data_IF_629693782224
#
_entry.id   IF_629693782224
#
_cell.length_a   1.000
_cell.length_b   1.000
_cell.length_c   1.000
_cell.angle_alpha   90.00
_cell.angle_beta   90.00
_cell.angle_gamma   90.00
#
_symmetry.space_group_name_H-M   'P 1'
#
loop_
_entity.id
_entity.type
_entity.pdbx_description
1 polymer ?
#
# COMPACT_ATOMS: atom_id res chain seq x y z
N UNK A 1 2.17 25.28 29.43
CA UNK A 1 1.33 26.55 27.84
C UNK A 1 0.12 26.11 27.47
N UNK A 2 -0.38 26.66 27.07
CA UNK A 2 -2.04 26.28 26.77
C UNK A 2 -2.11 25.93 25.01
N UNK A 3 -2.90 25.01 24.94
CA UNK A 3 -3.02 25.09 23.06
C UNK A 3 -2.98 26.52 22.38
N UNK A 4 -3.64 27.13 22.82
CA UNK A 4 -4.02 28.39 22.11
C UNK A 4 -1.80 28.63 21.46
N UNK A 5 -1.42 28.99 22.72
CA UNK A 5 0.17 29.46 22.78
C UNK A 5 1.13 28.52 21.85
N UNK A 6 0.69 27.36 21.74
CA UNK A 6 1.52 26.22 20.94
C UNK A 6 0.85 26.79 19.36
N UNK A 7 0.03 27.13 19.52
CA UNK A 7 -0.88 26.97 18.26
C UNK A 7 -0.15 28.40 17.59
N UNK A 8 -0.10 29.68 17.97
CA UNK A 8 0.49 30.63 17.90
C UNK A 8 2.04 30.72 17.66
N UNK A 9 2.54 30.16 18.43
CA UNK A 9 4.20 29.47 18.55
C UNK A 9 4.29 28.76 16.77
N UNK A 10 3.65 27.91 16.39
CA UNK A 10 3.83 27.55 15.58
C UNK A 10 3.66 28.48 13.91
N UNK A 11 2.31 28.99 14.25
CA UNK A 11 2.48 30.37 13.38
C UNK A 11 3.42 31.52 13.43
N UNK A 12 3.59 31.56 14.54
CA UNK A 12 5.62 32.28 14.56
C UNK A 12 6.23 31.63 13.42
N UNK A 13 6.47 30.44 14.03
CA UNK A 13 7.79 29.69 13.16
C UNK A 13 7.62 29.73 11.52
N UNK A 14 6.14 29.27 11.19
CA UNK A 14 5.96 29.62 9.99
C UNK A 14 6.12 30.69 9.26
N UNK A 15 5.85 31.74 9.88
CA UNK A 15 6.52 33.48 9.40
C UNK A 15 7.51 33.38 9.79
N UNK A 16 8.59 32.86 10.40
CA UNK A 16 9.87 33.22 10.40
C UNK A 16 10.66 32.18 9.48
N UNK A 17 10.12 31.64 8.68
CA UNK A 17 10.45 30.04 7.54
C UNK A 17 11.25 30.78 6.23
N UNK A 18 12.56 30.63 6.13
CA UNK A 18 12.87 30.88 4.97
C UNK A 18 12.66 30.25 3.83
N UNK A 19 11.98 30.65 2.80
CA UNK A 19 11.99 29.72 1.14
C UNK A 19 12.82 28.77 1.44
N UNK A 20 11.97 27.75 1.14
CA UNK A 20 12.38 26.01 0.57
C UNK A 20 13.01 26.78 -1.12
N UNK A 21 14.68 25.87 -0.82
CA UNK A 21 15.38 26.02 -1.65
C UNK A 21 15.36 24.48 -2.10
N UNK A 22 14.88 24.21 -3.09
CA UNK A 22 15.40 22.73 -4.16
C UNK A 22 16.42 22.45 -4.79
N UNK A 23 16.40 20.95 -5.21
CA UNK A 23 17.88 20.55 -6.30
C UNK A 23 19.00 20.58 -5.45
N UNK A 24 18.84 20.24 -4.45
CA UNK A 24 19.82 19.60 -3.50
C UNK A 24 20.35 18.22 -3.92
N UNK A 25 22.08 18.08 -4.48
CA UNK A 25 22.31 16.60 -5.04
C UNK A 25 23.09 16.11 -3.60
N UNK A 26 23.89 14.73 -4.29
CA UNK A 26 24.59 13.95 -3.14
C UNK A 26 25.71 15.15 -2.61
N UNK A 27 26.10 15.78 -3.60
CA UNK A 27 27.52 16.42 -3.46
C UNK A 27 27.40 17.77 -2.64
N UNK A 28 26.25 18.35 -2.81
CA UNK A 28 25.46 19.29 -2.20
C UNK A 28 25.09 18.99 -0.70
N UNK A 29 24.69 18.30 -0.75
CA UNK A 29 24.27 17.42 0.88
C UNK A 29 25.67 16.79 1.93
N UNK A 30 26.97 16.75 0.91
CA UNK A 30 28.13 16.30 1.45
C UNK A 30 28.74 17.68 1.87
N UNK A 31 28.76 18.38 1.24
CA UNK A 31 29.35 20.02 1.35
C UNK A 31 28.48 20.45 2.45
N UNK A 32 27.37 20.20 2.70
CA UNK A 32 26.75 20.86 3.87
C UNK A 32 26.93 20.24 5.00
N UNK A 33 26.95 18.80 4.97
CA UNK A 33 27.72 18.27 6.29
C UNK A 33 29.17 19.06 7.25
N UNK A 34 29.99 19.17 6.14
CA UNK A 34 31.16 19.42 6.20
C UNK A 34 31.22 21.17 6.69
N UNK A 35 29.73 21.95 6.20
CA UNK A 35 29.40 23.06 6.77
C UNK A 35 29.01 23.53 8.33
N UNK A 36 28.06 22.13 8.13
CA UNK A 36 27.46 22.12 9.40
C UNK A 36 28.46 21.73 10.80
N UNK A 37 29.64 20.80 10.47
CA UNK A 37 30.34 20.35 11.82
C UNK A 37 31.58 21.22 11.78
N UNK A 38 31.91 22.54 10.35
CA UNK A 38 32.61 23.30 10.72
C UNK A 38 31.69 24.57 11.29
N UNK A 39 30.82 24.83 11.73
CA UNK A 39 29.90 25.93 12.39
C UNK A 39 29.41 24.98 13.76
N UNK A 40 29.58 23.76 14.15
CA UNK A 40 29.55 23.14 15.15
C UNK A 40 31.10 23.11 16.08
N UNK A 41 32.17 23.54 15.55
CA UNK A 41 33.26 23.34 15.99
C UNK A 41 34.08 22.21 15.97
N UNK A 42 33.12 21.09 15.16
CA UNK A 42 33.85 20.40 14.95
C UNK A 42 34.64 19.43 13.72
N UNK A 43 34.34 20.52 12.46
CA UNK A 43 35.70 20.43 11.67
C UNK A 43 36.33 21.62 11.16
N UNK A 44 36.50 21.72 10.09
CA UNK A 44 37.07 23.35 9.65
C UNK A 44 36.01 23.53 8.74
N UNK A 45 35.69 24.89 8.85
CA UNK A 45 34.71 25.62 7.90
C UNK A 45 34.88 25.72 6.68
N UNK A 46 34.39 25.07 5.47
CA UNK A 46 34.62 25.24 4.32
C UNK A 46 34.90 26.52 3.26
N UNK A 47 35.90 26.65 2.28
CA UNK A 47 35.37 28.16 1.47
C UNK A 47 34.44 27.41 0.91
N UNK A 48 32.85 29.04 0.96
CA UNK A 48 31.66 28.97 0.25
C UNK A 48 31.94 30.28 -0.24
N UNK A 49 31.34 30.46 -1.92
CA UNK A 49 30.71 31.64 -1.98
C UNK A 49 29.81 32.07 -1.34
N UNK A 50 29.26 33.67 -1.50
CA UNK A 50 28.42 34.01 -0.84
C UNK A 50 26.84 33.42 -1.34
N UNK A 51 26.78 32.84 -2.49
CA UNK A 51 25.30 32.32 -2.77
C UNK A 51 25.21 30.58 -2.22
N UNK A 52 26.22 30.30 -1.92
CA UNK A 52 26.16 29.00 -0.79
C UNK A 52 26.25 28.96 0.38
N UNK A 53 26.90 30.09 0.91
CA UNK A 53 26.91 30.33 2.17
C UNK A 53 25.38 30.71 2.51
N UNK A 54 24.90 31.59 1.76
CA UNK A 54 23.12 31.94 2.10
C UNK A 54 22.03 30.81 2.17
N UNK A 55 22.18 29.78 1.29
CA UNK A 55 21.62 28.78 0.53
C UNK A 55 21.77 27.77 2.15
N UNK A 56 23.19 27.56 2.80
CA UNK A 56 23.28 26.63 3.65
C UNK A 56 22.63 27.02 5.26
N UNK A 57 22.91 28.56 5.03
CA UNK A 57 22.78 29.30 6.13
C UNK A 57 20.83 29.50 6.27
N UNK A 58 20.38 29.29 5.16
CA UNK A 58 18.92 29.18 4.92
C UNK A 58 18.19 28.15 5.18
N UNK A 59 18.87 26.86 5.08
CA UNK A 59 18.89 24.99 4.96
C UNK A 59 19.20 24.91 6.64
N UNK A 60 19.65 25.64 7.24
CA UNK A 60 20.15 25.46 8.56
C UNK A 60 19.09 26.09 9.65
N UNK A 61 18.52 27.35 9.18
CA UNK A 61 17.47 27.85 9.98
C UNK A 61 16.09 27.01 9.72
N UNK A 62 15.78 26.45 8.53
CA UNK A 62 15.09 25.93 8.41
C UNK A 62 14.59 23.92 9.30
N UNK A 63 16.43 24.26 9.69
CA UNK A 63 16.51 22.59 10.76
C UNK A 63 15.95 22.84 11.85
N UNK A 64 16.61 24.22 12.05
CA UNK A 64 16.89 24.34 13.82
C UNK A 64 15.17 24.75 13.98
N UNK A 65 14.42 25.60 13.20
CA UNK A 65 12.85 25.73 13.22
C UNK A 65 12.16 24.49 13.44
N UNK A 66 12.57 23.70 12.45
CA UNK A 66 12.28 22.03 12.26
C UNK A 66 12.26 21.67 13.85
N UNK A 67 13.23 21.63 14.22
CA UNK A 67 13.45 21.12 15.98
C UNK A 67 12.55 21.75 17.35
N UNK A 68 12.73 22.92 17.13
CA UNK A 68 11.08 23.63 17.45
C UNK A 68 9.95 23.08 16.94
N UNK A 69 9.16 22.72 15.97
CA UNK A 69 8.43 22.70 15.66
C UNK A 69 8.13 21.18 16.25
N UNK A 70 8.67 20.12 16.25
CA UNK A 70 8.61 18.79 16.25
C UNK A 70 8.69 18.84 17.95
N UNK A 71 8.85 19.96 19.12
CA UNK A 71 8.92 19.80 19.88
C UNK A 71 7.53 20.50 20.90
N UNK A 72 6.97 21.65 19.57
CA UNK A 72 5.63 22.43 19.55
C UNK A 72 4.58 20.81 19.72
N UNK A 73 4.53 20.13 18.39
CA UNK A 73 3.70 19.75 18.15
C UNK A 73 3.46 18.17 18.81
N UNK A 74 4.67 17.63 19.64
CA UNK A 74 5.07 16.86 20.70
C UNK A 74 4.07 16.93 21.44
N UNK A 75 4.20 18.34 22.27
CA UNK A 75 3.64 18.85 23.34
C UNK A 75 1.91 19.03 23.21
N UNK A 76 1.60 19.40 21.78
CA UNK A 76 -0.02 19.90 21.58
C UNK A 76 -0.80 18.23 21.25
N UNK A 77 -0.01 17.18 20.82
CA UNK A 77 -0.56 15.96 20.45
C UNK A 77 -0.93 15.45 22.05
N UNK A 78 0.16 15.35 22.62
CA UNK A 78 0.22 14.73 24.07
C UNK A 78 -0.96 15.51 25.17
N UNK A 79 -1.48 16.93 24.94
CA UNK A 79 -2.39 18.07 25.20
C UNK A 79 -3.75 17.30 24.74
N UNK A 80 -3.50 16.91 23.37
CA UNK A 80 -4.91 16.54 23.01
C UNK A 80 -5.16 15.41 23.03
N UNK A 81 -4.52 14.10 23.07
CA UNK A 81 -4.98 13.10 23.67
C UNK A 81 -5.36 13.08 24.90
N UNK A 82 -4.99 13.61 26.10
CA UNK A 82 -5.58 13.94 27.43
C UNK A 82 -6.55 14.48 27.63
N UNK A 83 -6.99 15.90 26.92
CA UNK A 83 -8.13 16.57 26.94
C UNK A 83 -8.76 17.03 26.18
N UNK A 84 -8.71 16.12 24.87
CA UNK A 84 -9.16 17.21 23.47
C UNK A 84 -8.47 17.93 22.96
N UNK A 85 -9.06 18.87 21.76
CA UNK A 85 -8.43 19.97 21.44
C UNK A 85 -9.46 20.85 21.58
N UNK A 86 -9.37 21.92 22.05
CA UNK A 86 -10.33 23.04 22.13
C UNK A 86 -10.30 23.59 21.01
N UNK A 87 -9.39 24.12 19.89
CA UNK A 87 -10.10 24.46 18.68
C UNK A 87 -9.28 23.61 17.36
N UNK A 88 -10.22 22.32 17.45
CA UNK A 88 -9.17 21.64 16.32
C UNK A 88 -9.45 21.74 14.72
N UNK A 89 -10.12 22.62 14.13
CA UNK A 89 -10.10 23.60 13.15
C UNK A 89 -8.89 24.36 12.99
N UNK A 90 -8.82 24.91 13.98
CA UNK A 90 -7.47 25.98 13.40
C UNK A 90 -6.21 25.36 13.62
N UNK A 91 -5.92 23.93 14.57
CA UNK A 91 -5.09 23.06 15.18
C UNK A 91 -4.78 22.40 13.65
N UNK A 92 -5.70 21.77 13.02
CA UNK A 92 -5.36 21.10 11.51
C UNK A 92 -5.28 22.37 10.27
N UNK A 93 -5.63 23.28 10.42
CA UNK A 93 -5.00 24.27 9.81
C UNK A 93 -3.64 24.56 9.34
N UNK A 94 -2.94 24.71 10.72
CA UNK A 94 -1.81 24.94 10.89
C UNK A 94 -1.23 24.13 10.85
N UNK A 95 -0.90 22.50 10.91
CA UNK A 95 -0.49 21.56 10.83
C UNK A 95 -0.43 21.28 9.04
N UNK A 96 -1.08 21.70 8.17
CA UNK A 96 -1.81 21.62 7.02
C UNK A 96 -0.44 22.42 6.46
N UNK A 97 -0.28 24.13 6.97
CA UNK A 97 0.59 24.59 6.41
C UNK A 97 2.00 24.17 6.65
N UNK A 98 2.29 23.56 7.89
CA UNK A 98 3.68 22.78 8.46
C UNK A 98 3.67 21.71 7.12
N UNK A 99 2.90 21.07 6.85
CA UNK A 99 3.15 19.59 5.44
C UNK A 99 3.53 20.29 4.46
N UNK A 100 2.80 21.52 4.24
CA UNK A 100 3.42 22.02 2.73
C UNK A 100 4.56 23.00 3.05
N UNK A 101 4.93 23.32 3.90
CA UNK A 101 6.29 24.03 4.30
C UNK A 101 7.31 23.10 4.19
N UNK A 102 7.27 21.86 4.58
CA UNK A 102 7.78 20.97 4.73
C UNK A 102 9.11 21.12 6.00
N UNK A 103 8.59 21.22 7.12
CA UNK A 103 9.32 21.20 8.07
C UNK A 103 7.92 20.73 9.38
N UNK A 104 8.77 19.71 9.85
CA UNK A 104 8.03 18.26 10.76
C UNK A 104 6.77 17.91 10.18
N UNK A 105 7.13 17.35 8.86
CA UNK A 105 5.98 17.35 8.08
C UNK A 105 5.26 15.62 8.55
N UNK A 106 6.04 14.87 8.95
CA UNK A 106 5.46 13.46 9.75
C UNK A 106 4.66 13.76 10.91
N UNK A 107 5.16 14.88 11.99
CA UNK A 107 4.59 14.71 13.17
C UNK A 107 3.21 15.67 12.66
N UNK A 108 3.35 16.48 11.73
CA UNK A 108 1.78 17.10 11.94
C UNK A 108 0.79 16.45 10.90
N UNK A 109 1.79 15.15 10.49
CA UNK A 109 0.27 14.59 9.37
C UNK A 109 -0.32 13.54 10.53
N UNK A 110 0.50 13.09 11.70
CA UNK A 110 0.50 12.00 12.63
C UNK A 110 -0.53 13.03 14.34
N UNK A 111 -0.42 14.41 13.88
CA UNK A 111 -1.35 15.56 14.56
C UNK A 111 -2.59 15.29 13.77
N UNK A 112 -3.02 15.87 12.46
CA UNK A 112 -3.78 15.10 11.85
C UNK A 112 -4.61 14.02 11.85
N UNK A 113 -4.01 12.99 12.08
CA UNK A 113 -4.59 11.85 12.53
C UNK A 113 -4.89 11.80 13.59
N UNK A 114 -4.47 12.22 14.96
CA UNK A 114 -4.56 12.16 16.25
C UNK A 114 -6.25 13.17 16.47
N UNK A 115 -6.74 14.00 15.50
CA UNK A 115 -7.40 15.10 15.18
C UNK A 115 -8.51 14.01 14.83
N UNK A 116 -8.54 13.18 14.23
CA UNK A 116 -9.79 12.34 13.92
C UNK A 116 -10.41 13.12 12.73
N UNK A 117 -11.80 12.58 12.89
CA UNK A 117 -13.10 12.79 12.26
C UNK A 117 -13.82 14.32 12.83
N UNK A 118 -14.02 14.85 11.97
CA UNK A 118 -13.57 15.36 10.99
C UNK A 118 -12.86 16.01 10.20
N UNK A 119 -11.76 16.80 11.55
CA UNK A 119 -11.38 17.95 10.79
C UNK A 119 -9.65 17.04 10.36
N UNK A 120 -9.28 16.19 11.14
CA UNK A 120 -7.75 15.58 10.72
C UNK A 120 -8.27 14.98 9.47
N UNK A 121 -9.15 14.08 9.21
CA UNK A 121 -9.71 13.18 7.70
C UNK A 121 -9.95 14.73 7.04
N UNK A 122 -10.46 15.79 6.91
CA UNK A 122 -10.33 16.80 5.60
C UNK A 122 -9.66 17.14 5.68
N UNK A 123 -8.46 17.30 6.32
CA UNK A 123 -7.19 17.82 6.27
C UNK A 123 -6.01 16.99 5.14
N UNK A 124 -6.16 15.48 5.76
CA UNK A 124 -5.48 14.61 5.26
C UNK A 124 -5.71 14.17 3.70
N UNK A 125 -7.04 14.16 3.73
CA UNK A 125 -7.76 14.45 2.13
C UNK A 125 -7.42 15.17 1.47
N UNK A 126 -7.06 16.89 1.65
CA UNK A 126 -6.71 18.27 1.20
C UNK A 126 -5.59 17.56 0.85
N UNK A 127 -4.31 16.83 1.47
CA UNK A 127 -3.10 16.84 1.47
C UNK A 127 -2.48 15.81 0.20
N UNK A 128 -3.34 14.39 0.35
CA UNK A 128 -3.37 13.66 -0.39
C UNK A 128 -4.15 13.93 -2.12
N UNK A 129 -5.06 14.51 -1.83
CA UNK A 129 -5.68 14.96 -3.34
C UNK A 129 -5.26 16.75 -3.88
N UNK A 130 -4.72 16.91 -2.84
CA UNK A 130 -3.77 18.24 -3.43
C UNK A 130 -2.42 18.14 -3.36
N UNK A 131 -1.67 17.40 -4.51
CA UNK A 131 -0.52 17.32 -5.13
C UNK A 131 0.21 18.54 -5.78
N UNK A 132 0.26 19.50 -4.91
CA UNK A 132 -0.10 21.30 -4.72
C UNK A 132 2.04 21.31 -5.47
N UNK A 133 2.52 22.05 -5.67
CA UNK A 133 3.68 22.30 -5.15
C UNK A 133 4.45 22.68 -4.26
N UNK A 134 5.48 22.24 -3.48
CA UNK A 134 5.97 21.71 -2.40
C UNK A 134 5.76 20.53 -1.47
N UNK A 135 4.76 19.67 -1.87
CA UNK A 135 4.64 18.35 -0.96
C UNK A 135 5.92 17.44 -1.64
N UNK A 136 6.66 16.65 -0.61
CA UNK A 136 7.24 15.44 -1.28
C UNK A 136 6.49 14.31 -1.25
N UNK A 137 7.55 13.29 -2.14
CA UNK A 137 6.03 12.51 -2.50
C UNK A 137 5.84 11.49 -0.90
N UNK A 138 7.12 11.50 -0.53
CA UNK A 138 7.07 11.09 1.15
C UNK A 138 5.82 11.35 1.67
N UNK A 139 5.86 12.98 1.86
CA UNK A 139 4.70 13.46 2.91
C UNK A 139 3.22 12.64 2.50
N UNK A 140 3.30 12.88 0.89
CA UNK A 140 1.98 12.51 0.38
C UNK A 140 1.59 11.11 1.01
N UNK A 141 2.36 10.11 0.67
CA UNK A 141 2.52 8.85 0.75
C UNK A 141 2.33 8.43 2.68
N UNK A 142 3.12 9.48 3.43
CA UNK A 142 2.47 9.56 4.79
C UNK A 142 0.88 9.97 5.13
N UNK A 143 1.05 10.54 4.68
CA UNK A 143 -0.31 11.28 4.99
C UNK A 143 -1.28 10.14 4.01
N UNK A 144 -1.31 9.50 3.53
CA UNK A 144 -2.03 8.60 2.42
C UNK A 144 -2.53 7.35 3.57
N UNK A 145 -1.10 6.84 3.52
CA UNK A 145 -1.51 6.00 4.91
C UNK A 145 -2.19 6.06 6.15
N UNK A 146 -2.07 7.66 7.19
CA UNK A 146 -2.82 7.85 7.79
C UNK A 146 -4.06 8.06 7.67
N UNK A 147 -4.54 9.12 6.49
CA UNK A 147 -5.64 8.82 6.05
C UNK A 147 -6.58 7.44 6.05
N UNK A 148 -6.07 6.22 5.34
CA UNK A 148 -6.20 5.24 5.15
C UNK A 148 -6.32 4.56 6.25
N UNK A 149 -5.51 4.64 7.40
CA UNK A 149 -5.61 4.35 8.98
C UNK A 149 -6.65 5.09 9.74
N UNK A 150 -6.99 6.15 9.81
CA UNK A 150 -8.34 6.84 10.12
C UNK A 150 -9.87 5.93 9.84
N UNK A 151 -9.87 5.80 8.25
CA UNK A 151 -11.01 4.97 7.87
C UNK A 151 -11.07 3.66 7.46
N UNK A 152 -9.74 3.00 7.76
CA UNK A 152 -10.24 1.70 7.98
C UNK A 152 -11.07 0.96 8.96
N UNK A 153 -11.82 1.43 9.99
CA UNK A 153 -12.72 0.99 11.14
C UNK A 153 -13.71 1.37 9.91
N UNK A 154 -13.90 2.30 9.61
CA UNK A 154 -15.16 2.62 8.74
C UNK A 154 -15.48 1.68 7.51
N UNK A 155 -14.03 1.18 6.94
CA UNK A 155 -14.47 0.59 5.46
C UNK A 155 -14.50 -1.13 6.05
N UNK A 156 -13.80 -1.44 7.61
CA UNK A 156 -14.50 -3.23 7.94
C UNK A 156 -15.55 -2.68 8.19
N UNK A 157 -16.28 -1.45 8.61
CA UNK A 157 -17.71 -1.50 8.91
C UNK A 157 -18.46 -1.50 8.26
N UNK A 158 -18.26 -1.07 7.01
CA UNK A 158 -18.98 -1.45 5.68
C UNK A 158 -18.57 -3.14 5.19
N UNK A 159 -17.34 -3.25 4.83
CA UNK A 159 -17.57 -4.39 4.52
C UNK A 159 -18.49 -5.79 5.14
N UNK A 160 -18.18 -5.64 6.26
CA UNK A 160 -18.96 -6.63 7.26
C UNK A 160 -20.17 -6.71 7.11
N UNK A 161 -21.27 -5.50 6.35
CA UNK A 161 -22.68 -5.51 6.36
C UNK A 161 -22.91 -6.67 5.28
N UNK A 162 -24.25 -7.16 5.30
CA UNK A 162 -25.02 -7.85 4.51
C UNK A 162 -24.76 -7.08 2.80
N UNK A 163 -24.24 -7.43 1.98
CA UNK A 163 -24.87 -7.33 0.73
C UNK A 163 -26.12 -7.19 0.25
N UNK A 164 -27.07 -6.76 0.55
CA UNK A 164 -28.58 -6.99 -0.28
C UNK A 164 -28.62 -6.47 -0.74
N UNK A 165 -28.96 -6.80 -2.28
CA UNK A 165 -29.60 -6.48 -3.31
C UNK A 165 -28.07 -6.76 -4.25
N UNK A 166 -26.55 -6.52 -3.74
CA UNK A 166 -25.81 -6.19 -4.59
C UNK A 166 -24.94 -7.14 -5.94
N UNK A 167 -24.98 -7.23 -6.86
CA UNK A 167 -24.32 -8.18 -7.93
C UNK A 167 -23.16 -8.57 -7.75
N UNK A 168 -23.17 -10.00 -7.32
CA UNK A 168 -22.15 -10.35 -7.15
C UNK A 168 -20.60 -11.25 -7.97
N UNK A 169 -20.04 -10.41 -7.96
CA UNK A 169 -18.84 -10.65 -9.18
C UNK A 169 -18.41 -11.84 -9.40
N UNK A 170 -18.01 -12.56 -8.47
CA UNK A 170 -18.06 -14.39 -8.23
C UNK A 170 -18.83 -15.68 -8.42
N UNK A 171 -18.65 -16.57 -9.29
CA UNK A 171 -19.65 -17.58 -9.69
C UNK A 171 -20.02 -18.14 -7.94
N UNK A 172 -21.31 -18.61 -8.01
CA UNK A 172 -22.00 -19.29 -6.76
C UNK A 172 -20.81 -20.08 -6.28
N UNK A 173 -20.32 -21.10 -6.76
CA UNK A 173 -19.27 -21.98 -6.11
C UNK A 173 -18.22 -21.25 -5.43
N UNK A 174 -17.64 -20.09 -5.60
CA UNK A 174 -16.67 -19.50 -4.89
C UNK A 174 -17.33 -18.96 -3.90
N UNK A 175 -18.25 -17.77 -4.09
CA UNK A 175 -18.79 -17.22 -3.21
C UNK A 175 -18.99 -18.35 -1.72
N UNK A 176 -19.24 -19.77 -2.34
CA UNK A 176 -19.63 -20.46 -1.23
C UNK A 176 -18.22 -20.97 -0.23
N UNK A 177 -17.39 -20.57 -0.65
CA UNK A 177 -15.91 -20.76 -0.05
C UNK A 177 -16.03 -19.97 1.54
N UNK A 178 -15.97 -20.73 2.47
CA UNK A 178 -15.60 -20.37 3.88
C UNK A 178 -14.25 -19.48 4.27
N UNK A 179 -13.65 -18.86 3.19
CA UNK A 179 -12.10 -18.01 3.54
C UNK A 179 -12.61 -16.31 3.22
N UNK A 180 -11.38 -15.64 3.34
CA UNK A 180 -11.12 -14.28 2.63
C UNK A 180 -11.09 -13.98 2.14
N UNK A 181 -10.86 -13.10 1.32
CA UNK A 181 -10.16 -12.71 -0.38
C UNK A 181 -8.78 -12.25 0.48
N UNK A 182 -7.98 -12.62 0.17
CA UNK A 182 -6.22 -12.65 -0.15
C UNK A 182 -6.07 -12.88 1.81
N UNK A 183 -6.73 -14.08 2.80
CA UNK A 183 -6.27 -14.10 3.80
C UNK A 183 -6.19 -16.18 3.79
N UNK A 184 -4.95 -16.41 4.02
CA UNK A 184 -4.98 -17.77 4.01
C UNK A 184 -5.84 -18.44 4.33
N UNK A 185 -6.81 -19.57 3.62
CA UNK A 185 -7.76 -20.17 3.46
C UNK A 185 -7.57 -21.19 5.00
N UNK A 186 -8.69 -21.19 5.94
CA UNK A 186 -8.88 -22.00 7.01
C UNK A 186 -8.87 -23.77 6.35
N UNK A 187 -7.79 -24.88 7.12
CA UNK A 187 -7.46 -25.93 6.94
C UNK A 187 -8.01 -26.81 8.08
N UNK A 188 -8.77 -27.79 7.25
CA UNK A 188 -9.25 -28.73 6.23
C UNK A 188 -9.84 -27.67 5.12
N UNK A 189 -10.00 -27.71 3.99
CA UNK A 189 -10.82 -27.50 3.01
C UNK A 189 -10.95 -28.30 2.41
N UNK A 190 -12.89 -28.61 2.20
CA UNK A 190 -13.39 -29.48 1.57
C UNK A 190 -12.73 -29.88 0.20
N UNK A 191 -13.00 -30.94 -0.06
CA UNK A 191 -12.16 -30.73 -1.53
C UNK A 191 -12.81 -30.87 -3.03
N UNK A 192 -14.06 -31.42 -2.48
CA UNK A 192 -15.17 -31.10 -3.74
C UNK A 192 -15.75 -29.66 -4.09
N UNK A 193 -15.35 -28.56 -2.72
CA UNK A 193 -15.99 -27.73 -3.04
C UNK A 193 -15.01 -27.05 -3.58
N UNK A 194 -13.30 -27.26 -3.43
CA UNK A 194 -12.10 -26.34 -3.24
C UNK A 194 -12.18 -26.80 -5.07
N UNK A 195 -13.00 -27.97 -6.00
CA UNK A 195 -12.76 -28.48 -6.82
C UNK A 195 -13.70 -27.54 -7.67
N UNK A 196 -14.95 -27.41 -7.55
CA UNK A 196 -15.85 -27.03 -8.58
C UNK A 196 -15.45 -25.16 -7.38
N UNK A 197 -14.49 -24.41 -7.26
CA UNK A 197 -13.96 -23.32 -6.87
C UNK A 197 -13.08 -23.00 -7.75
N UNK A 198 -11.98 -23.85 -8.09
CA UNK A 198 -10.89 -23.79 -8.82
C UNK A 198 -11.33 -24.06 -10.42
N UNK A 199 -12.35 -25.18 -10.95
CA UNK A 199 -12.58 -24.84 -11.95
C UNK A 199 -13.57 -23.77 -12.44
N UNK A 200 -14.29 -23.27 -11.71
CA UNK A 200 -15.16 -22.01 -11.82
C UNK A 200 -14.27 -20.90 -11.88
N UNK A 201 -13.29 -20.64 -11.33
CA UNK A 201 -12.06 -19.53 -11.06
C UNK A 201 -11.29 -19.65 -12.77
N UNK A 202 -11.04 -20.82 -13.12
CA UNK A 202 -10.45 -21.56 -14.77
C UNK A 202 -10.54 -20.09 -15.68
N UNK A 203 -9.83 -18.77 -15.84
CA UNK A 203 -9.71 -17.77 -16.97
C UNK A 203 -9.74 -18.94 -18.19
N UNK A 204 -10.53 -18.22 -19.62
CA UNK A 204 -11.10 -19.10 -20.90
C UNK A 204 -9.73 -19.35 -21.73
N UNK A 205 -9.07 -18.29 -21.18
CA UNK A 205 -7.43 -18.54 -22.24
C UNK A 205 -6.44 -17.53 -21.21
N UNK A 206 -4.66 -17.88 -21.77
CA UNK A 206 -4.28 -16.97 -20.74
C UNK A 206 -4.16 -15.96 -20.69
N UNK A 207 -3.81 -15.10 -19.64
CA UNK A 207 -3.90 -13.88 -19.37
C UNK A 207 -3.16 -13.05 -19.91
N UNK A 208 -3.38 -11.83 -20.24
CA UNK A 208 -2.21 -10.48 -20.93
C UNK A 208 -1.16 -10.30 -20.42
N UNK A 209 -1.22 -10.22 -18.80
CA UNK A 209 -0.10 -10.04 -17.80
C UNK A 209 -0.52 -11.02 -16.83
N UNK A 210 0.43 -11.84 -16.11
CA UNK A 210 0.50 -12.69 -14.87
C UNK A 210 0.10 -12.50 -13.96
N UNK A 211 -0.53 -13.02 -13.37
CA UNK A 211 -1.10 -12.57 -12.12
C UNK A 211 -1.74 -13.75 -10.66
N UNK A 212 -1.25 -12.82 -9.55
CA UNK A 212 -1.10 -11.80 -9.13
C UNK A 212 0.10 -11.27 -9.60
N UNK A 213 0.33 -10.08 -9.51
CA UNK A 213 1.60 -9.50 -9.91
C UNK A 213 2.34 -9.84 -8.79
N UNK A 214 4.11 -9.93 -8.85
CA UNK A 214 4.65 -9.82 -8.02
C UNK A 214 4.89 -9.57 -6.85
N UNK A 215 4.56 -10.41 -5.54
CA UNK A 215 4.89 -9.69 -4.38
C UNK A 215 5.61 -8.99 -4.11
N UNK A 216 5.50 -7.70 -3.73
CA UNK A 216 6.29 -6.45 -3.28
C UNK A 216 7.20 -6.94 -2.03
N UNK A 217 8.43 -7.03 -2.49
CA UNK A 217 8.61 -7.44 -1.45
C UNK A 217 10.13 -6.44 -0.23
N UNK A 218 9.91 -5.50 -0.59
CA UNK A 218 10.68 -4.37 0.03
C UNK A 218 9.61 -3.45 1.02
N UNK A 219 10.34 -3.14 2.02
CA UNK A 219 9.49 -2.47 3.41
C UNK A 219 8.53 -1.43 3.02
N UNK A 220 8.26 -1.21 4.06
CA UNK A 220 6.72 0.01 3.78
C UNK A 220 7.37 1.65 3.14
N UNK A 221 8.40 1.34 3.64
CA UNK A 221 9.44 3.05 3.72
C UNK A 221 10.59 2.97 2.34
N UNK A 222 10.57 1.96 2.12
CA UNK A 222 11.63 1.30 1.16
C UNK A 222 11.45 1.36 -0.01
N UNK A 223 12.19 1.87 -1.04
CA UNK A 223 12.84 1.78 -2.34
C UNK A 223 13.39 0.89 -2.58
N UNK A 224 12.55 -0.25 -3.85
CA UNK A 224 13.52 -1.81 -3.55
C UNK A 224 14.73 -1.18 -4.14
N UNK A 225 15.45 -2.44 -4.37
CA UNK A 225 16.86 -2.66 -4.56
C UNK A 225 17.15 -2.24 -5.90
N UNK A 226 16.05 -1.90 -6.66
CA UNK A 226 16.65 -1.00 -7.98
C UNK A 226 15.36 0.41 -8.08
N UNK A 227 15.04 0.57 -6.98
CA UNK A 227 15.09 2.39 -6.79
C UNK A 227 13.31 2.22 -7.40
N UNK A 228 12.88 1.04 -7.34
CA UNK A 228 11.18 1.21 -7.33
C UNK A 228 10.28 1.71 -6.20
N UNK A 229 9.20 2.49 -6.82
CA UNK A 229 8.76 2.69 -5.52
C UNK A 229 7.41 1.36 -5.56
N UNK A 230 6.98 1.28 -3.91
CA UNK A 230 6.26 0.60 -4.00
C UNK A 230 4.72 1.30 -4.90
N UNK A 231 4.41 -0.03 -5.46
CA UNK A 231 3.33 0.21 -6.29
C UNK A 231 1.90 0.23 -5.96
N UNK A 232 1.04 1.40 -6.21
CA UNK A 232 -0.54 1.63 -5.95
C UNK A 232 -0.99 0.02 -5.59
N UNK A 233 -1.18 -1.19 -6.17
CA UNK A 233 -2.22 -2.16 -6.13
C UNK A 233 -1.77 -2.95 -5.00
N UNK A 234 -0.84 -2.58 -3.90
CA UNK A 234 -0.11 -3.14 -2.70
C UNK A 234 -1.25 -2.38 -2.07
N UNK A 235 -1.59 -0.95 -1.97
CA UNK A 235 -2.19 -0.48 -1.14
C UNK A 235 -3.73 -0.43 -1.46
N UNK A 236 -3.66 -0.48 -2.90
CA UNK A 236 -5.30 -1.02 -3.44
C UNK A 236 -5.78 -2.68 -2.76
N UNK A 237 -5.13 -3.08 -2.68
CA UNK A 237 -5.18 -4.81 -2.30
C UNK A 237 -5.63 -4.37 -0.69
N UNK A 238 -5.23 -3.58 0.22
CA UNK A 238 -5.66 -3.18 1.45
C UNK A 238 -7.03 -2.63 1.45
N UNK A 239 -7.20 -2.10 0.83
CA UNK A 239 -9.17 -1.54 0.72
C UNK A 239 -9.46 -1.97 0.43
N UNK A 240 -9.48 -3.10 -0.95
CA UNK A 240 -10.17 -3.78 -1.38
C UNK A 240 -10.37 -5.14 -0.29
N UNK A 241 -9.30 -5.69 0.46
CA UNK A 241 -9.52 -6.41 1.61
C UNK A 241 -10.43 -6.28 2.94
N UNK A 242 -10.47 -4.73 2.99
CA UNK A 242 -10.76 -4.18 4.17
C UNK A 242 -12.68 -4.27 3.62
N UNK A 243 -13.11 -3.84 2.50
CA UNK A 243 -14.37 -3.50 1.59
C UNK A 243 -15.30 -4.95 1.15
N UNK A 244 -14.18 -5.75 0.98
CA UNK A 244 -14.73 -7.36 0.51
C UNK A 244 -14.15 -8.42 1.20
N UNK A 245 -13.95 -8.33 2.64
CA UNK A 245 -13.29 -9.81 3.18
C UNK A 245 -13.38 -11.04 2.63
N UNK A 246 -14.53 -10.96 1.86
CA UNK A 246 -14.89 -12.31 1.35
C UNK A 246 -14.87 -12.42 -0.10
N UNK A 247 -15.11 -13.82 -0.35
CA UNK A 247 -15.25 -13.96 -1.93
C UNK A 247 -17.14 -13.83 -2.56
N UNK A 248 -18.03 -14.08 -1.30
CA UNK A 248 -19.29 -13.57 -1.54
C UNK A 248 -19.60 -12.16 -1.30
N UNK A 249 -18.53 -11.36 -0.94
CA UNK A 249 -19.07 -9.82 -0.90
C UNK A 249 -18.25 -9.20 -1.64
N UNK A 250 -17.59 -9.74 -2.75
CA UNK A 250 -17.01 -9.41 -3.90
C UNK A 250 -18.07 -9.05 -4.77
N UNK A 251 -18.54 -8.22 -4.60
CA UNK A 251 -20.01 -7.03 -5.37
C UNK A 251 -19.54 -5.91 -6.39
N UNK A 252 -20.18 -5.87 -7.38
CA UNK A 252 -19.97 -4.47 -8.89
C UNK A 252 -19.96 -3.55 -7.62
N UNK A 253 -20.77 -3.30 -6.38
CA UNK A 253 -21.05 -2.07 -5.74
C UNK A 253 -19.67 -2.04 -5.32
N UNK A 254 -19.37 -2.67 -4.76
CA UNK A 254 -18.28 -2.61 -3.73
C UNK A 254 -16.97 -1.82 -4.74
N UNK A 255 -16.66 -3.27 -5.66
CA UNK A 255 -15.59 -2.25 -6.52
C UNK A 255 -15.96 -1.14 -6.62
N UNK A 256 -17.31 -0.55 -7.05
CA UNK A 256 -17.35 0.70 -7.62
C UNK A 256 -16.75 1.35 -6.26
N UNK A 257 -16.92 1.43 -5.13
CA UNK A 257 -17.01 2.00 -3.97
C UNK A 257 -15.44 1.86 -3.51
N UNK A 258 -14.33 0.94 -4.13
CA UNK A 258 -13.07 0.94 -4.06
C UNK A 258 -12.32 1.83 -4.85
N UNK A 259 -12.98 2.12 -5.85
CA UNK A 259 -12.53 2.78 -6.98
C UNK A 259 -12.81 3.65 -6.76
N UNK A 260 -13.99 4.30 -5.90
CA UNK A 260 -13.79 5.79 -5.38
C UNK A 260 -13.21 6.31 -4.65
N UNK A 261 -12.70 5.16 -3.59
CA UNK A 261 -11.98 5.22 -2.54
C UNK A 261 -10.43 5.53 -2.62
N UNK A 262 -10.27 4.31 -4.10
CA UNK A 262 -8.68 5.01 -4.75
C UNK A 262 -8.78 6.32 -5.00
N UNK A 263 -9.24 6.83 -5.89
CA UNK A 263 -9.14 7.98 -6.08
C UNK A 263 -9.49 9.15 -5.04
N UNK A 264 -9.76 9.12 -3.94
CA UNK A 264 -9.85 9.73 -2.51
C UNK A 264 -8.12 9.77 -2.33
N UNK A 265 -7.89 8.31 -2.09
CA UNK A 265 -6.46 8.13 -1.83
C UNK A 265 -5.18 8.33 -2.76
N UNK A 266 -5.76 8.90 -3.68
CA UNK A 266 -5.18 9.24 -4.72
C UNK A 266 -4.45 8.39 -5.11
N UNK A 267 -4.83 7.26 -5.06
CA UNK A 267 -3.96 5.27 -5.88
C UNK A 267 -4.91 5.50 -7.69
N UNK A 268 -3.35 5.09 -7.56
CA UNK A 268 -3.96 4.53 -9.61
C UNK A 268 -4.85 3.15 -9.25
N UNK A 269 -6.34 2.77 -9.00
CA UNK A 269 -6.69 1.11 -9.21
C UNK A 269 -7.07 0.63 -10.74
N UNK A 270 -6.36 1.21 -11.27
CA UNK A 270 -5.83 0.48 -12.96
C UNK A 270 -6.90 1.22 -13.98
N UNK A 271 -7.01 1.88 -14.95
CA UNK A 271 -7.28 2.61 -15.95
C UNK A 271 -9.00 2.07 -16.32
N UNK A 272 -9.83 2.79 -16.17
CA UNK A 272 -11.05 2.22 -17.03
C UNK A 272 -11.75 0.78 -16.92
N UNK A 273 -11.47 -0.35 -16.17
CA UNK A 273 -11.97 -1.57 -15.94
C UNK A 273 -11.72 -2.04 -14.52
N UNK A 274 -11.65 -1.05 -12.90
CA UNK A 274 -11.47 -1.43 -12.13
C UNK A 274 -11.74 -3.00 -11.46
N UNK A 275 -13.27 -2.80 -11.90
CA UNK A 275 -13.72 -4.31 -11.02
C UNK A 275 -13.46 -5.51 -12.06
N UNK A 276 -12.94 -5.39 -13.48
CA UNK A 276 -12.47 -6.12 -14.17
C UNK A 276 -11.08 -6.87 -13.88
N UNK A 277 -10.55 -5.88 -13.44
CA UNK A 277 -8.55 -5.94 -13.54
C UNK A 277 -8.61 -6.49 -11.64
N UNK A 278 -9.13 -6.00 -11.04
CA UNK A 278 -9.35 -6.62 -9.48
C UNK A 278 -10.03 -7.83 -9.49
N UNK A 279 -11.33 -8.51 -10.00
CA UNK A 279 -11.82 -9.50 -9.82
C UNK A 279 -11.05 -10.44 -10.09
N UNK A 280 -10.18 -9.95 -10.87
CA UNK A 280 -9.09 -11.46 -11.61
C UNK A 280 -7.33 -11.23 -11.23
N UNK A 281 -7.21 -10.40 -10.28
CA UNK A 281 -6.70 -10.23 -9.23
C UNK A 281 -7.11 -11.38 -8.15
N UNK A 282 -8.20 -10.57 -7.59
CA UNK A 282 -8.67 -11.52 -6.23
C UNK A 282 -8.98 -13.07 -6.34
N UNK A 283 -9.46 -13.48 -7.36
CA UNK A 283 -9.46 -14.80 -8.02
C UNK A 283 -8.03 -15.30 -8.03
N UNK A 284 -6.88 -14.66 -8.66
CA UNK A 284 -5.76 -15.41 -8.70
C UNK A 284 -4.90 -15.69 -7.13
N UNK A 285 -5.22 -14.80 -6.23
CA UNK A 285 -4.78 -14.88 -5.01
C UNK A 285 -5.72 -16.21 -3.91
N UNK A 286 -7.31 -16.14 -4.40
CA UNK A 286 -7.98 -17.27 -3.81
C UNK A 286 -7.86 -18.39 -5.00
N UNK A 287 -7.26 -18.76 -5.92
CA UNK A 287 -6.99 -19.93 -6.46
C UNK A 287 -5.45 -20.38 -5.54
N UNK A 288 -4.28 -19.70 -5.37
CA UNK A 288 -3.19 -19.70 -4.51
C UNK A 288 -2.97 -20.45 -3.08
N UNK A 289 -3.87 -19.56 -2.73
CA UNK A 289 -4.65 -19.62 -1.06
C UNK A 289 -5.51 -20.93 -1.39
N UNK A 290 -5.97 -21.59 -2.37
CA UNK A 290 -7.16 -23.30 -2.27
C UNK A 290 -5.55 -23.78 -2.28
N UNK A 291 -4.56 -23.55 -3.76
CA UNK A 291 -3.54 -24.54 -3.67
C UNK A 291 -2.86 -25.01 -2.15
N UNK A 292 -2.53 -23.82 -1.62
CA UNK A 292 -1.77 -23.94 -0.42
C UNK A 292 -2.19 -24.81 0.66
N UNK A 293 -3.65 -24.80 0.70
CA UNK A 293 -4.44 -25.39 1.54
C UNK A 293 -4.43 -27.26 1.20
N UNK A 294 -4.89 -27.08 -0.13
CA UNK A 294 -4.86 -28.57 -0.89
C UNK A 294 -3.46 -29.01 -0.41
N UNK A 295 -2.34 -28.24 -0.24
CA UNK A 295 -0.76 -29.15 -0.59
C UNK A 295 -0.38 -29.35 0.78
N UNK A 296 -1.42 -28.70 1.82
CA UNK A 296 -1.07 -28.93 3.68
C UNK A 296 -1.87 -29.72 3.74
N UNK A 297 -2.65 -30.76 2.99
CA UNK A 297 -3.79 -31.62 3.11
C UNK A 297 -2.69 -32.70 3.48
N UNK A 298 -3.55 -34.18 4.41
CA UNK A 298 -2.98 -34.70 4.70
C UNK A 298 -2.52 -36.29 3.25
N UNK A 299 -3.77 -36.21 2.38
CA UNK A 299 -3.63 -37.42 1.04
C UNK A 299 -3.99 -36.52 -0.21
N UNK A 300 -2.46 -36.31 -0.27
CA UNK A 300 -2.20 -35.55 -2.09
C UNK A 300 -2.61 -36.63 -2.89
N UNK A 301 -2.95 -38.31 -2.54
CA UNK A 301 -3.14 -38.88 -4.00
C UNK A 301 -5.16 -39.00 -4.02
N UNK A 302 -5.40 -38.32 -3.01
CA UNK A 302 -6.95 -38.54 -3.35
C UNK A 302 -7.29 -37.47 -4.14
N UNK A 303 -6.57 -36.58 -4.36
CA UNK A 303 -6.44 -35.11 -5.11
C UNK A 303 -6.10 -35.16 -6.50
N UNK A 304 -5.48 -36.40 -6.69
CA UNK A 304 -5.09 -36.51 -8.51
C UNK A 304 -6.36 -37.66 -8.88
N UNK A 305 -6.54 -37.43 -10.35
CA UNK A 305 -5.62 -36.39 -10.88
C UNK A 305 -5.95 -35.21 -11.10
N UNK A 306 -7.10 -35.06 -10.86
CA UNK A 306 -8.05 -33.09 -10.87
C UNK A 306 -7.21 -32.36 -10.76
N UNK A 307 -6.96 -32.55 -9.55
CA UNK A 307 -5.70 -31.17 -8.68
C UNK A 307 -4.65 -30.70 -9.42
N UNK A 308 -3.93 -31.81 -10.01
CA UNK A 308 -2.51 -31.62 -10.92
C UNK A 308 -3.10 -31.14 -12.34
N UNK A 309 -4.34 -31.45 -13.12
CA UNK A 309 -4.45 -30.80 -14.15
C UNK A 309 -4.99 -29.13 -14.15
N UNK A 310 -5.82 -29.22 -12.79
CA UNK A 310 -6.01 -27.53 -13.00
C UNK A 310 -4.88 -26.99 -12.50
N UNK A 311 -4.15 -27.28 -11.60
CA UNK A 311 -2.85 -26.67 -11.63
C UNK A 311 -2.17 -26.47 -12.56
N UNK A 312 -1.69 -27.21 -13.55
CA UNK A 312 -1.16 -27.40 -14.66
C UNK A 312 -1.74 -26.35 -15.55
N UNK A 313 -3.40 -26.28 -15.63
CA UNK A 313 -4.42 -25.13 -16.45
C UNK A 313 -3.77 -23.86 -16.22
N UNK A 314 -3.93 -23.38 -14.59
CA UNK A 314 -3.76 -21.90 -13.92
C UNK A 314 -2.39 -21.92 -14.63
N UNK A 315 -0.88 -22.46 -14.05
CA UNK A 315 0.37 -22.17 -14.43
C UNK A 315 0.47 -21.74 -15.96
N UNK A 316 -0.73 -22.73 -16.92
CA UNK A 316 -0.23 -22.15 -18.39
C UNK A 316 -1.03 -21.21 -18.91
N UNK A 317 -2.17 -20.71 -18.00
CA UNK A 317 -2.87 -19.83 -18.48
C UNK A 317 -2.43 -18.76 -17.52
N UNK A 318 -1.19 -18.51 -17.15
CA UNK A 318 -0.79 -17.16 -16.24
C UNK A 318 -1.74 -17.08 -14.99
N UNK A 319 -2.31 -17.87 -13.82
CA UNK A 319 -3.06 -16.90 -12.89
C UNK A 319 -2.51 -18.24 -11.77
N UNK A 320 -2.13 -17.57 -10.79
CA UNK A 320 -1.73 -18.19 -9.55
C UNK A 320 -0.26 -19.05 -9.97
N UNK A 321 0.84 -18.64 -10.82
CA UNK A 321 1.55 -18.78 -11.60
C UNK A 321 2.27 -19.90 -10.23
N UNK A 322 2.84 -19.23 -9.57
CA UNK A 322 4.25 -19.80 -8.56
C UNK A 322 3.18 -20.55 -7.66
N UNK A 323 1.92 -20.35 -6.93
CA UNK A 323 1.23 -20.91 -6.13
C UNK A 323 1.44 -22.07 -6.56
N UNK A 324 0.72 -22.79 -7.64
CA UNK A 324 0.59 -23.64 -8.50
C UNK A 324 1.45 -24.67 -8.88
N UNK A 325 2.35 -24.16 -9.06
CA UNK A 325 3.69 -24.96 -9.27
C UNK A 325 4.40 -24.93 -8.07
N UNK A 326 4.53 -24.32 -6.80
CA UNK A 326 4.37 -24.86 -5.71
C UNK A 326 4.16 -26.03 -5.20
N UNK A 327 2.35 -25.77 -5.51
CA UNK A 327 1.61 -27.12 -4.98
C UNK A 327 1.97 -28.10 -5.87
N UNK A 328 2.67 -28.18 -7.34
CA UNK A 328 3.10 -29.63 -7.82
C UNK A 328 4.19 -30.26 -6.98
N UNK A 329 4.94 -29.42 -7.20
CA UNK A 329 6.67 -29.51 -6.13
C UNK A 329 6.67 -30.36 -5.00
N UNK A 330 5.35 -29.86 -3.80
CA UNK A 330 5.59 -29.95 -3.21
C UNK A 330 4.22 -31.75 -2.97
N UNK A 331 3.55 -31.57 -4.00
CA UNK A 331 3.09 -33.53 -4.30
C UNK A 331 3.61 -34.02 -4.63
N UNK A 332 4.46 -33.62 -5.91
CA UNK A 332 5.78 -34.25 -6.77
C UNK A 332 6.35 -35.48 -6.00
N UNK A 333 6.45 -35.59 -4.51
CA UNK A 333 7.32 -36.85 -3.47
C UNK A 333 6.04 -37.73 -3.91
N UNK A 334 4.66 -37.65 -3.91
CA UNK A 334 3.86 -38.91 -3.36
C UNK A 334 2.78 -39.15 -4.83
N UNK A 335 3.11 -38.08 -5.49
CA UNK A 335 2.25 -38.21 -6.74
C UNK A 335 2.85 -38.39 -7.53
N UNK A 336 3.61 -39.14 -8.66
CA UNK A 336 4.21 -38.98 -9.98
C UNK A 336 3.50 -37.85 -10.62
N UNK A 337 1.72 -38.43 -11.06
CA UNK A 337 1.48 -37.48 -11.81
C UNK A 337 1.93 -35.66 -11.95
N UNK A 338 1.68 -35.65 -10.74
CA UNK A 338 2.48 -33.71 -10.25
C UNK A 338 3.75 -33.51 -11.05
N UNK A 339 4.68 -34.72 -11.26
CA UNK A 339 6.37 -34.46 -11.72
C UNK A 339 6.05 -34.20 -13.39
N UNK A 340 5.11 -35.12 -13.78
CA UNK A 340 4.72 -35.64 -15.24
C UNK A 340 4.13 -33.74 -15.61
N UNK A 341 3.30 -33.39 -15.25
CA UNK A 341 2.46 -32.32 -15.38
C UNK A 341 3.60 -30.50 -15.25
N UNK A 342 4.71 -30.56 -13.95
CA UNK A 342 5.44 -29.70 -13.80
C UNK A 342 6.58 -29.75 -15.34
N UNK A 343 7.12 -31.27 -15.55
CA UNK A 343 7.73 -31.54 -16.72
C UNK A 343 7.16 -31.25 -17.92
N UNK A 344 5.58 -30.66 -18.19
CA UNK A 344 4.99 -30.57 -19.24
C UNK A 344 5.17 -28.57 -19.15
N UNK A 345 5.12 -28.23 -18.01
CA UNK A 345 5.39 -26.59 -17.89
C UNK A 345 6.61 -25.88 -18.19
N UNK A 346 7.64 -26.86 -17.65
CA UNK A 346 8.97 -26.35 -17.64
C UNK A 346 9.40 -26.50 -19.56
N UNK A 347 8.72 -27.28 -20.39
CA UNK A 347 9.51 -27.32 -21.90
C UNK A 347 8.15 -26.30 -22.45
N UNK A 348 7.12 -26.20 -22.08
CA UNK A 348 6.20 -24.73 -22.47
C UNK A 348 7.30 -23.51 -22.47
N UNK A 349 7.63 -23.48 -21.21
CA UNK A 349 8.25 -22.03 -20.83
C UNK A 349 9.58 -21.91 -21.71
N UNK A 350 10.33 -23.03 -21.96
CA UNK A 350 11.57 -23.11 -23.18
C UNK A 350 11.17 -22.15 -24.17
N UNK A 351 10.03 -22.35 -24.82
CA UNK A 351 9.45 -22.15 -25.90
C UNK A 351 9.23 -20.72 -26.67
N UNK A 352 8.80 -19.56 -25.00
CA UNK A 352 8.47 -18.71 -25.06
C UNK A 352 9.67 -18.02 -25.08
N UNK A 353 9.99 -16.46 -25.67
CA UNK A 353 11.05 -15.56 -25.61
C UNK A 353 10.38 -14.55 -24.20
N UNK A 354 10.86 -14.31 -23.36
CA UNK A 354 10.01 -13.41 -22.11
C UNK A 354 9.86 -12.00 -22.78
N UNK A 355 8.44 -11.84 -22.74
CA UNK A 355 8.22 -10.17 -22.78
C UNK A 355 8.30 -9.12 -21.83
N UNK A 356 9.46 -8.92 -22.30
CA UNK A 356 9.35 -7.31 -20.99
C UNK A 356 8.38 -6.62 -21.03
N UNK A 357 7.45 -6.89 -19.88
CA UNK A 357 6.75 -5.79 -19.81
C UNK A 357 7.01 -4.90 -18.70
N UNK A 358 7.54 -3.73 -18.96
CA UNK A 358 7.04 -2.25 -18.13
C UNK A 358 5.80 -2.30 -17.45
N UNK A 359 6.49 -2.39 -16.16
CA UNK A 359 5.26 -2.10 -15.21
C UNK A 359 5.48 -0.40 -14.95
N UNK A 360 4.09 0.12 -15.39
CA UNK A 360 4.21 1.80 -15.31
C UNK A 360 2.74 1.75 -14.26
#
# INVERSE_FOLDING_TARGET
MTERADVDALVAVLDELPPAEGGWSDELWDLYEVYEEGRTRRGPVPELDAGLAARFEAQWRRQELSGRVHGLLGGLRERGRGCGFGAPGEVAAVAVRLVRAGVGAHEAVNLLYDLGVPHGERALLGLVAGRGPGLGEGDVLWARERLFALRRGGYRARGERVPVGEEHLFPAAVCALPVGVGGGVGVPVDAALARAALEALLPEGPLAVTEPPPEWGAGWDDVDEEGERRPDWVEVRLLVRELMPDPWRVTRERMAEAERECGLLGLDGGEGDFAAVWRVRLASWLVGDLFEALGRGPDAASLAPWAMELAGEFARRGMAVEAARAFLERTGQDVPYSRQVLGGLSRDAGGQPPSATTWT
#
